data_IF_857787193634
#
_entry.id   IF_857787193634
#
_cell.length_a   1.000
_cell.length_b   1.000
_cell.length_c   1.000
_cell.angle_alpha   90.00
_cell.angle_beta   90.00
_cell.angle_gamma   90.00
#
_symmetry.space_group_name_H-M   'P 1'
#
loop_
_entity.id
_entity.type
_entity.pdbx_description
1 polymer ?
#
# COMPACT_ATOMS: atom_id res chain seq x y z
N UNK A 1 11.51 5.20 -0.48
CA UNK A 1 10.67 4.30 -0.35
C UNK A 1 10.17 3.29 -1.49
N UNK A 2 10.35 3.07 -2.85
CA UNK A 2 10.22 2.12 -3.30
C UNK A 2 11.05 0.47 -3.19
N UNK A 3 12.06 1.16 -3.29
CA UNK A 3 13.15 -0.01 -2.36
C UNK A 3 12.72 -0.73 -1.40
N UNK A 4 12.35 0.21 -0.47
CA UNK A 4 12.25 -0.42 0.84
C UNK A 4 10.89 -1.33 0.76
N UNK A 5 10.32 -1.07 0.19
CA UNK A 5 8.67 -1.43 -0.09
C UNK A 5 8.88 -2.44 -0.94
N UNK A 6 9.63 -2.83 -2.15
CA UNK A 6 9.93 -3.57 -2.29
C UNK A 6 10.79 -5.26 -1.75
N UNK A 7 11.40 -4.33 -0.63
CA UNK A 7 12.14 -5.48 0.38
C UNK A 7 11.46 -6.17 1.05
N UNK A 8 10.57 -5.53 1.65
CA UNK A 8 9.53 -5.46 2.72
C UNK A 8 8.43 -6.68 2.03
N UNK A 9 7.98 -6.75 0.94
CA UNK A 9 6.94 -7.30 0.34
C UNK A 9 8.01 -8.59 -0.29
N UNK A 10 9.00 -8.25 -0.41
CA UNK A 10 9.75 -9.79 -1.21
C UNK A 10 10.20 -10.87 0.20
N UNK A 11 10.48 -9.89 1.66
CA UNK A 11 10.31 -10.84 2.70
C UNK A 11 9.06 -11.53 3.35
N UNK A 12 8.25 -10.46 2.87
CA UNK A 12 7.12 -11.04 3.49
C UNK A 12 6.31 -12.29 2.83
N UNK A 13 6.45 -12.45 1.07
CA UNK A 13 6.11 -13.39 0.54
C UNK A 13 6.81 -14.23 0.58
N UNK A 14 8.10 -14.62 1.26
CA UNK A 14 8.87 -15.51 1.73
C UNK A 14 8.29 -16.44 2.78
N UNK A 15 8.11 -15.55 3.53
CA UNK A 15 7.65 -16.43 4.98
C UNK A 15 6.08 -16.54 5.11
N UNK A 16 5.36 -15.74 4.57
CA UNK A 16 3.98 -16.49 4.38
C UNK A 16 3.54 -17.41 3.51
N UNK A 17 4.27 -17.68 2.59
CA UNK A 17 4.40 -18.95 1.87
C UNK A 17 4.82 -20.14 2.58
N UNK A 18 6.16 -19.53 3.15
CA UNK A 18 6.73 -20.95 4.21
C UNK A 18 5.69 -21.46 5.13
N UNK A 19 5.30 -20.23 5.86
CA UNK A 19 4.07 -20.45 6.72
C UNK A 19 2.94 -21.10 6.50
N UNK A 20 2.60 -21.27 5.32
CA UNK A 20 1.16 -21.53 4.74
C UNK A 20 -0.10 -20.85 4.75
N UNK A 21 0.20 -19.52 5.16
CA UNK A 21 -0.69 -18.64 5.16
C UNK A 21 -1.02 -18.45 3.17
N UNK A 22 -0.33 -18.39 2.44
CA UNK A 22 -0.18 -18.03 1.28
C UNK A 22 -0.11 -19.99 0.45
N UNK A 23 -0.99 -20.54 -0.48
CA UNK A 23 -0.97 -22.12 -1.04
C UNK A 23 0.67 -22.03 -2.19
N UNK A 24 1.13 -20.87 -2.39
CA UNK A 24 2.24 -20.62 -2.66
C UNK A 24 2.47 -18.87 -3.60
N UNK A 25 3.44 -18.96 -4.16
CA UNK A 25 4.14 -17.36 -4.64
C UNK A 25 2.92 -16.93 -5.21
N UNK A 26 2.61 -17.40 -6.05
CA UNK A 26 1.23 -17.21 -7.31
C UNK A 26 -0.13 -17.07 -6.33
N UNK A 27 -0.82 -17.74 -5.66
CA UNK A 27 -1.67 -17.11 -5.05
C UNK A 27 -1.24 -15.71 -3.95
N UNK A 28 0.05 -15.48 -3.48
CA UNK A 28 0.30 -13.99 -2.97
C UNK A 28 0.13 -12.93 -3.80
N UNK A 29 1.00 -13.23 -5.06
CA UNK A 29 1.13 -12.33 -6.24
C UNK A 29 -0.77 -11.67 -6.88
N UNK A 30 -1.69 -13.03 -6.46
CA UNK A 30 -3.16 -12.44 -6.79
C UNK A 30 -3.48 -11.58 -5.80
N UNK A 31 -2.84 -11.56 -4.36
CA UNK A 31 -4.00 -10.71 -3.46
C UNK A 31 -3.00 -9.10 -3.41
N UNK A 32 -2.73 -9.22 -4.47
CA UNK A 32 -1.97 -7.23 -5.03
C UNK A 32 -3.05 -6.25 -5.17
N UNK A 33 -4.24 -7.04 -5.45
CA UNK A 33 -5.20 -5.99 -6.23
C UNK A 33 -6.08 -5.52 -4.47
N UNK A 34 -5.90 -6.81 -3.67
CA UNK A 34 -6.28 -6.35 -2.47
C UNK A 34 -5.72 -5.56 -1.19
N UNK A 35 -4.57 -5.79 -1.72
CA UNK A 35 -3.11 -4.43 -1.06
C UNK A 35 -3.42 -3.17 -1.33
N UNK A 36 -3.50 -2.95 -2.67
CA UNK A 36 -3.77 -1.59 -3.39
C UNK A 36 -4.95 -1.20 -2.74
N UNK A 37 -6.04 -1.95 -2.69
CA UNK A 37 -7.41 -1.19 -2.09
C UNK A 37 -7.20 -0.67 -1.04
N UNK A 38 -6.28 -1.39 -0.13
CA UNK A 38 -6.56 -1.24 1.23
C UNK A 38 -5.21 -0.11 1.28
N UNK A 39 -4.35 -0.58 1.02
CA UNK A 39 -3.05 1.44 0.95
C UNK A 39 -4.43 2.46 0.01
N UNK A 40 -5.37 2.17 -0.78
CA UNK A 40 -5.84 3.35 -1.13
C UNK A 40 -6.63 3.66 0.06
N UNK A 41 -7.69 2.98 0.59
CA UNK A 41 -8.89 2.81 1.82
C UNK A 41 -7.76 3.59 2.73
N UNK A 42 -6.36 3.16 3.18
CA UNK A 42 -5.69 4.24 4.28
C UNK A 42 -5.19 5.28 3.74
N UNK A 43 -5.00 6.07 2.96
CA UNK A 43 -4.80 7.03 2.33
C UNK A 43 -5.54 7.84 2.18
N UNK A 44 -6.99 7.63 2.12
CA UNK A 44 -8.38 8.36 1.96
C UNK A 44 -9.19 8.90 3.65
N UNK A 45 -8.04 7.50 4.24
CA UNK A 45 -8.81 7.60 5.47
C UNK A 45 -7.42 9.20 6.23
N UNK A 46 -6.68 8.46 6.21
CA UNK A 46 -5.24 9.62 6.31
C UNK A 46 -5.36 11.62 5.42
N UNK A 47 -6.42 11.19 4.56
CA UNK A 47 -6.93 12.66 3.88
C UNK A 47 -7.88 13.18 4.80
N UNK A 48 -8.80 12.58 5.15
CA UNK A 48 -10.20 13.10 6.06
C UNK A 48 -8.89 13.59 7.50
N UNK A 49 -8.35 12.74 8.16
CA UNK A 49 -7.69 12.83 9.07
C UNK A 49 -6.33 14.40 9.39
N UNK A 50 -6.14 14.36 7.94
CA UNK A 50 -4.88 15.72 7.76
C UNK A 50 -5.67 16.91 7.57
N UNK A 51 -6.72 16.97 7.00
CA UNK A 51 -7.43 17.36 6.80
C UNK A 51 -8.53 18.44 8.15
N UNK A 52 -8.63 17.61 8.72
CA UNK A 52 -9.41 17.39 10.32
C UNK A 52 -8.21 18.39 11.71
N UNK A 53 -7.39 17.60 11.02
CA UNK A 53 -6.09 18.39 12.35
C UNK A 53 -4.75 18.58 11.92
N UNK A 54 -4.28 18.78 10.76
CA UNK A 54 -3.06 19.04 10.48
C UNK A 54 -3.01 19.33 9.06
N UNK A 55 -3.95 20.37 8.15
CA UNK A 55 -4.05 21.15 7.07
C UNK A 55 -2.85 20.68 6.62
N UNK A 56 -1.63 21.32 6.62
CA UNK A 56 -0.05 21.38 6.34
C UNK A 56 0.26 20.01 5.89
N UNK A 57 -0.24 19.51 6.44
CA UNK A 57 0.47 17.49 5.94
C UNK A 57 -0.54 16.77 4.53
N UNK A 58 -1.79 17.84 4.27
CA UNK A 58 -2.73 17.28 3.47
C UNK A 58 -1.95 16.98 1.37
N UNK A 59 -0.98 17.18 1.65
CA UNK A 59 -0.10 16.66 0.56
C UNK A 59 0.69 15.53 0.40
N UNK A 60 0.64 14.90 1.78
CA UNK A 60 1.12 13.53 1.81
C UNK A 60 0.12 12.42 1.19
N UNK A 61 -1.34 12.37 2.25
CA UNK A 61 -2.28 11.14 1.48
C UNK A 61 -2.02 11.57 -0.14
N UNK A 62 -2.21 12.73 -0.55
CA UNK A 62 -2.72 13.07 -1.91
C UNK A 62 -1.54 12.30 -2.86
N UNK A 63 -0.40 12.33 -2.69
CA UNK A 63 0.48 12.10 -3.51
C UNK A 63 0.36 10.67 -3.29
N UNK A 64 -0.12 9.75 -2.30
CA UNK A 64 -0.62 8.54 -2.19
C UNK A 64 -0.86 8.23 -3.17
N UNK A 65 -2.74 8.97 -2.92
CA UNK A 65 -3.69 8.49 -3.31
C UNK A 65 -3.41 8.63 -5.13
N UNK A 66 -2.15 9.82 -5.71
CA UNK A 66 -2.13 9.84 -7.47
C UNK A 66 -1.68 8.96 -7.86
N UNK A 67 -0.46 8.52 -6.92
CA UNK A 67 0.14 7.21 -7.46
C UNK A 67 -0.18 5.85 -7.42
N UNK A 68 -1.14 5.53 -6.39
CA UNK A 68 -2.44 4.54 -6.81
C UNK A 68 -3.17 4.79 -7.90
N UNK A 69 -3.94 5.87 -8.03
CA UNK A 69 -4.88 6.05 -9.08
C UNK A 69 -4.47 5.92 -10.70
N UNK A 70 -2.52 6.17 -10.81
CA UNK A 70 -1.86 6.19 -12.04
C UNK A 70 -2.06 7.48 -12.57
N UNK A 71 -2.11 8.51 -11.69
CA UNK A 71 -2.22 10.25 -12.22
C UNK A 71 -0.57 10.63 -11.96
N UNK A 72 -0.26 10.66 -13.19
CA UNK A 72 0.96 11.29 -13.09
C UNK A 72 0.98 12.47 -13.46
N UNK A 73 2.52 13.33 -12.96
CA UNK A 73 2.95 14.74 -13.46
C UNK A 73 3.91 14.62 -14.17
#
# INVERSE_FOLDING_TARGET
ERTVRQAFLRAYRQVAVAGGLYANEAAFDDAAALLDLFELEKALYELRYELDNRPDWVGVPLAGIAALAGIEN
#
